data_IF_052515352063
#
_entry.id   IF_052515352063
#
_cell.length_a   1.000
_cell.length_b   1.000
_cell.length_c   1.000
_cell.angle_alpha   90.00
_cell.angle_beta   90.00
_cell.angle_gamma   90.00
#
_symmetry.space_group_name_H-M   'P 1'
#
loop_
_entity.id
_entity.type
_entity.pdbx_description
1 polymer ?
#
# COMPACT_ATOMS: atom_id res chain seq x y z
N UNK A 1 19.85 -8.17 -13.01
CA UNK A 1 19.62 -8.31 -12.91
C UNK A 1 18.84 -8.05 -12.21
N UNK A 2 18.52 -7.97 -12.40
CA UNK A 2 18.19 -7.82 -12.05
C UNK A 2 17.62 -7.83 -10.99
N UNK A 3 17.58 -7.78 -11.00
CA UNK A 3 16.78 -8.20 -10.75
C UNK A 3 16.51 -7.26 -9.75
N UNK A 4 16.43 -6.13 -9.56
CA UNK A 4 16.49 -5.29 -8.86
C UNK A 4 15.09 -4.52 -8.33
N UNK A 5 14.83 -5.30 -7.87
CA UNK A 5 12.94 -4.92 -7.44
C UNK A 5 13.12 -3.53 -6.90
N UNK A 6 11.92 -2.75 -7.68
CA UNK A 6 11.70 -1.12 -7.18
C UNK A 6 10.89 -1.08 -6.25
N UNK A 7 11.55 -0.81 -4.78
CA UNK A 7 10.55 -1.12 -3.79
C UNK A 7 9.23 -0.26 -3.74
N UNK A 8 9.66 0.90 -4.46
CA UNK A 8 7.94 1.81 -5.06
C UNK A 8 6.79 0.91 -5.65
N UNK A 9 7.49 0.11 -6.90
CA UNK A 9 6.56 -0.94 -7.66
C UNK A 9 6.01 -2.26 -6.69
N UNK A 10 7.09 -2.36 -5.57
CA UNK A 10 7.11 -3.73 -5.05
C UNK A 10 5.70 -2.84 -4.14
N UNK A 11 6.11 -2.03 -3.18
CA UNK A 11 5.10 -1.80 -2.84
C UNK A 11 2.96 -1.38 -3.45
N UNK A 12 3.40 -1.11 -4.46
CA UNK A 12 2.12 -0.82 -5.44
C UNK A 12 1.41 -2.19 -5.13
N UNK A 13 2.35 -3.02 -6.34
CA UNK A 13 2.05 -4.37 -5.93
C UNK A 13 0.97 -5.20 -4.80
N UNK A 14 1.79 -5.22 -3.56
CA UNK A 14 1.31 -5.24 -2.74
C UNK A 14 -0.17 -4.75 -2.20
N UNK A 15 0.28 -3.49 -2.19
CA UNK A 15 -1.09 -2.71 -1.72
C UNK A 15 -2.77 -3.02 -3.06
N UNK A 16 -1.90 -3.12 -4.01
CA UNK A 16 -3.12 -3.08 -5.24
C UNK A 16 -3.29 -4.95 -5.03
N UNK A 17 -3.08 -5.87 -4.81
CA UNK A 17 -3.30 -7.07 -4.24
C UNK A 17 -3.97 -7.46 -3.05
N UNK A 18 -3.82 -6.03 -1.78
CA UNK A 18 -4.61 -6.34 -0.71
C UNK A 18 -5.70 -5.98 -0.84
N UNK A 19 -6.18 -4.70 -1.68
CA UNK A 19 -7.03 -4.08 -2.04
C UNK A 19 -7.78 -4.59 -3.00
N UNK A 20 -7.71 -4.92 -3.93
CA UNK A 20 -8.32 -5.61 -5.30
C UNK A 20 -9.78 -6.24 -4.56
N UNK A 21 -9.94 -6.79 -3.55
CA UNK A 21 -11.37 -7.46 -2.95
C UNK A 21 -12.38 -6.55 -2.46
N UNK A 22 -11.74 -5.30 -1.76
CA UNK A 22 -12.18 -3.97 -1.83
C UNK A 22 -13.06 -2.95 -2.24
N UNK A 23 -14.16 -2.67 -1.45
CA UNK A 23 -15.11 -1.96 -2.44
C UNK A 23 -14.35 -0.51 -2.22
N UNK A 24 -14.24 0.89 -3.20
CA UNK A 24 -14.03 1.80 -3.57
C UNK A 24 -13.79 2.30 -2.20
N UNK A 25 -15.14 2.19 -1.36
CA UNK A 25 -15.24 2.57 -0.25
C UNK A 25 -13.89 2.54 0.93
N UNK A 26 -13.89 1.09 0.92
CA UNK A 26 -13.50 0.29 1.75
C UNK A 26 -11.92 0.40 1.50
N UNK A 27 -11.31 0.84 0.16
CA UNK A 27 -10.17 0.76 -0.17
C UNK A 27 -9.59 2.04 0.26
N UNK A 28 -10.76 2.88 0.23
CA UNK A 28 -9.72 4.83 0.67
C UNK A 28 -9.94 4.92 2.23
N UNK A 29 -10.66 3.87 2.95
CA UNK A 29 -10.69 3.93 4.19
C UNK A 29 -8.99 3.30 4.97
N UNK A 30 -9.03 1.68 4.18
CA UNK A 30 -7.58 1.23 4.24
C UNK A 30 -6.45 2.46 4.06
N UNK A 31 -6.87 2.88 2.80
CA UNK A 31 -5.71 3.70 2.51
C UNK A 31 -5.20 4.60 3.50
N UNK A 32 -6.23 5.50 3.59
CA UNK A 32 -6.16 6.50 4.95
C UNK A 32 -5.85 6.39 6.29
N UNK A 33 -6.17 5.00 6.60
CA UNK A 33 -5.88 3.86 8.09
C UNK A 33 -4.30 4.11 8.14
N UNK A 34 -3.62 3.40 6.67
CA UNK A 34 -2.46 2.80 6.73
C UNK A 34 -1.86 4.20 7.06
N UNK A 35 -2.23 4.94 5.68
CA UNK A 35 -1.01 6.52 5.83
C UNK A 35 -0.86 6.97 7.27
N UNK A 36 -2.14 6.76 7.77
CA UNK A 36 -1.76 7.43 9.27
C UNK A 36 -1.13 6.70 9.98
N UNK A 37 -0.89 5.65 9.90
CA UNK A 37 -0.40 4.55 10.60
C UNK A 37 1.61 4.51 10.47
N UNK A 38 1.38 5.03 8.86
CA UNK A 38 2.93 4.84 8.64
C UNK A 38 3.62 6.45 8.79
N UNK A 39 2.62 7.29 9.51
CA UNK A 39 2.72 8.83 9.63
C UNK A 39 3.13 8.60 11.30
N UNK A 40 2.96 7.69 11.98
CA UNK A 40 3.12 8.02 13.30
C UNK A 40 4.12 6.67 13.36
N UNK A 41 4.44 5.88 12.60
CA UNK A 41 5.87 5.16 12.78
C UNK A 41 6.72 5.54 12.34
N UNK A 42 7.01 6.30 11.04
CA UNK A 42 7.88 7.21 10.70
C UNK A 42 8.74 8.38 11.21
N UNK A 43 8.23 8.46 12.90
CA UNK A 43 8.50 9.54 13.59
C UNK A 43 9.94 9.10 14.32
#
# INVERSE_FOLDING_TARGET
MKDKKDPIMSGVETVHAALRDLDPEQRRRVLASVSALLDISGK
#
